data_IF_877256744096
#
_entry.id   IF_877256744096
#
_cell.length_a   1.000
_cell.length_b   1.000
_cell.length_c   1.000
_cell.angle_alpha   90.00
_cell.angle_beta   90.00
_cell.angle_gamma   90.00
#
_symmetry.space_group_name_H-M   'P 1'
#
loop_
_entity.id
_entity.type
_entity.pdbx_description
1 polymer ?
#
# COMPACT_ATOMS: atom_id res chain seq x y z
N UNK A 1 -2.73 -28.98 3.85
CA UNK A 1 -2.20 -28.40 5.00
C UNK A 1 -1.59 -26.79 4.54
N UNK A 2 -2.52 -25.77 4.52
CA UNK A 2 -2.82 -24.85 4.73
C UNK A 2 -1.89 -24.04 5.54
N UNK A 3 -0.67 -23.78 5.93
CA UNK A 3 0.22 -23.05 6.45
C UNK A 3 1.07 -21.89 6.01
N UNK A 4 1.08 -22.04 4.60
CA UNK A 4 2.00 -21.33 3.70
C UNK A 4 1.13 -19.49 2.82
N UNK A 5 -0.21 -19.75 3.71
CA UNK A 5 -0.40 -18.94 2.54
C UNK A 5 -1.03 -17.09 4.09
N UNK A 6 -0.02 -17.94 4.89
CA UNK A 6 -0.51 -16.70 6.01
C UNK A 6 0.89 -16.03 6.76
N UNK A 7 2.59 -16.94 5.82
CA UNK A 7 3.50 -16.17 6.30
C UNK A 7 3.91 -15.49 5.55
N UNK A 8 3.32 -14.90 3.87
CA UNK A 8 3.21 -13.96 3.69
C UNK A 8 2.76 -12.49 3.75
N UNK A 9 1.74 -13.03 4.51
CA UNK A 9 1.03 -11.86 5.02
C UNK A 9 1.84 -10.28 6.13
N UNK A 10 2.90 -10.78 6.15
CA UNK A 10 3.77 -10.11 7.22
C UNK A 10 3.81 -8.40 6.97
N UNK A 11 3.64 -8.19 5.65
CA UNK A 11 3.99 -7.11 5.46
C UNK A 11 2.37 -6.35 5.54
N UNK A 12 2.45 -5.42 7.02
CA UNK A 12 1.23 -4.28 6.98
C UNK A 12 0.74 -3.61 6.08
N UNK A 13 -0.40 -3.48 6.01
CA UNK A 13 -0.67 -2.08 5.30
C UNK A 13 0.08 -0.66 5.22
N UNK A 14 0.82 -0.63 6.27
CA UNK A 14 1.18 1.06 6.23
C UNK A 14 2.93 0.24 5.31
N UNK A 15 3.36 -0.85 6.02
CA UNK A 15 5.04 -1.32 5.04
C UNK A 15 4.30 -1.27 3.68
N UNK A 16 3.49 -1.78 2.87
CA UNK A 16 3.20 -2.07 1.79
C UNK A 16 3.44 -0.47 1.12
N UNK A 17 2.18 0.62 1.70
CA UNK A 17 2.27 2.02 1.02
C UNK A 17 3.36 2.72 1.11
N UNK A 18 4.36 2.15 1.94
CA UNK A 18 5.56 2.81 2.32
C UNK A 18 6.29 2.23 1.15
N UNK A 19 6.34 1.15 0.44
CA UNK A 19 7.36 0.01 0.19
C UNK A 19 7.00 0.53 -1.63
N UNK A 20 5.56 0.76 -1.75
CA UNK A 20 5.02 0.92 -3.48
C UNK A 20 5.17 2.32 -3.45
N UNK A 21 5.09 3.28 -2.87
CA UNK A 21 5.44 4.79 -3.16
C UNK A 21 6.72 4.76 -3.05
N UNK A 22 7.42 4.41 -2.47
CA UNK A 22 8.86 4.49 -2.94
C UNK A 22 9.22 3.92 -4.33
N UNK A 23 9.07 2.76 -4.25
CA UNK A 23 9.01 2.40 -5.96
C UNK A 23 8.84 3.31 -7.39
N UNK A 24 7.51 3.51 -7.03
CA UNK A 24 6.71 4.34 -7.76
C UNK A 24 7.20 6.09 -7.88
N UNK A 25 7.94 6.92 -6.85
CA UNK A 25 8.51 7.74 -6.65
C UNK A 25 9.73 7.58 -7.67
N UNK A 26 10.86 6.53 -7.59
CA UNK A 26 11.66 5.93 -8.20
C UNK A 26 11.62 5.73 -9.99
N UNK A 27 10.71 5.04 -10.29
CA UNK A 27 9.73 5.10 -11.26
C UNK A 27 9.59 6.87 -11.93
N UNK A 28 9.67 7.99 -11.26
CA UNK A 28 9.42 9.15 -11.61
C UNK A 28 8.01 9.91 -11.34
N UNK A 29 6.98 9.25 -10.80
CA UNK A 29 5.69 9.06 -10.96
C UNK A 29 5.42 10.30 -9.94
N UNK A 30 4.62 11.42 -9.96
CA UNK A 30 4.16 12.35 -9.31
C UNK A 30 3.34 11.50 -8.14
N UNK A 31 3.34 12.43 -6.79
CA UNK A 31 2.99 12.10 -5.92
C UNK A 31 1.07 11.50 -5.97
N UNK A 32 0.33 12.69 -6.55
CA UNK A 32 -0.96 12.38 -7.15
C UNK A 32 -0.96 10.75 -8.04
N UNK A 33 -0.70 10.62 -8.70
CA UNK A 33 -0.63 9.49 -9.56
C UNK A 33 -0.10 8.24 -8.43
N UNK A 34 0.99 8.37 -7.67
CA UNK A 34 1.55 7.13 -6.43
C UNK A 34 0.47 7.36 -5.75
N UNK A 35 -0.40 8.14 -4.76
CA UNK A 35 -1.33 7.72 -4.06
C UNK A 35 -2.65 7.24 -4.54
N UNK A 36 -2.95 7.75 -6.14
CA UNK A 36 -4.35 7.16 -6.82
C UNK A 36 -4.08 5.45 -7.20
N UNK A 37 -2.60 5.19 -7.36
CA UNK A 37 -2.17 3.45 -7.61
C UNK A 37 -2.43 3.20 -6.39
N UNK A 38 -2.15 3.58 -5.30
CA UNK A 38 -1.95 2.55 -3.97
C UNK A 38 -3.03 2.26 -3.93
N UNK A 39 -4.22 3.93 -3.55
CA UNK A 39 -5.56 3.33 -3.17
C UNK A 39 -6.34 1.90 -4.11
N UNK A 40 -5.72 1.66 -5.77
CA UNK A 40 -6.58 1.01 -6.24
C UNK A 40 -5.60 -0.73 -5.82
N UNK A 41 -4.45 -0.37 -5.82
CA UNK A 41 -3.97 -1.71 -5.34
C UNK A 41 -4.59 -2.23 -4.03
N UNK A 42 -4.83 -1.40 -3.42
CA UNK A 42 -5.60 -1.80 -2.18
C UNK A 42 -6.44 -2.40 -2.19
N UNK A 43 -7.22 -1.72 -2.83
CA UNK A 43 -8.57 -2.71 -3.26
C UNK A 43 -8.76 -3.45 -3.66
N UNK A 44 -7.65 -4.43 -4.60
CA UNK A 44 -7.38 -6.01 -4.52
C UNK A 44 -6.88 -6.37 -3.85
N UNK A 45 -6.08 -6.21 -2.66
CA UNK A 45 -6.11 -7.36 -1.63
C UNK A 45 -6.35 -8.21 -0.82
N UNK A 46 -6.41 -9.42 -0.98
CA UNK A 46 -6.78 -10.22 -0.15
C UNK A 46 -7.72 -10.28 1.14
N UNK A 47 -6.41 -9.13 1.92
CA UNK A 47 -7.16 -8.93 3.42
C UNK A 47 -7.54 -7.38 3.25
N UNK A 48 -8.36 -7.20 2.66
CA UNK A 48 -8.67 -5.18 2.59
C UNK A 48 -8.61 -5.08 4.04
N UNK A 49 -7.64 -3.89 4.23
CA UNK A 49 -8.16 -2.97 4.96
C UNK A 49 -9.22 -2.21 4.65
N UNK A 50 -9.65 -1.70 5.65
CA UNK A 50 -10.60 -0.48 5.56
C UNK A 50 -10.46 0.87 5.09
N UNK A 51 -11.22 1.19 3.98
CA UNK A 51 -10.84 1.95 2.79
C UNK A 51 -9.68 3.29 3.09
N UNK A 52 -8.51 3.01 3.16
CA UNK A 52 -7.88 4.22 3.51
C UNK A 52 -8.20 5.73 2.49
N UNK A 53 -8.45 6.49 3.34
CA UNK A 53 -8.64 7.77 2.62
C UNK A 53 -7.00 8.51 2.39
N UNK A 54 -7.29 9.11 0.97
CA UNK A 54 -5.92 9.94 0.91
C UNK A 54 -5.19 10.70 1.67
N UNK A 55 -5.64 10.90 2.97
CA UNK A 55 -5.28 11.71 4.24
C UNK A 55 -4.58 10.36 4.88
N UNK A 56 -5.04 9.81 4.71
CA UNK A 56 -4.18 8.69 5.89
C UNK A 56 -3.39 7.92 5.16
N UNK A 57 -3.30 7.77 3.97
CA UNK A 57 -2.40 7.36 3.25
C UNK A 57 -1.22 8.89 3.12
N UNK A 58 -1.33 10.04 3.19
CA UNK A 58 -0.02 10.71 3.03
C UNK A 58 0.23 10.71 4.49
N UNK A 59 -0.47 10.48 5.77
CA UNK A 59 -0.08 10.09 7.58
C UNK A 59 0.88 8.57 7.04
N UNK A 60 0.86 8.06 6.51
CA UNK A 60 1.44 6.54 6.32
C UNK A 60 2.63 6.98 5.80
N UNK A 61 3.12 7.56 5.03
CA UNK A 61 4.27 8.18 4.13
C UNK A 61 5.03 9.34 4.75
N UNK A 62 4.19 10.21 5.17
CA UNK A 62 4.76 11.61 5.68
C UNK A 62 4.70 11.69 7.46
N UNK A 63 3.80 11.11 8.08
CA UNK A 63 3.90 11.42 9.40
C UNK A 63 4.81 10.26 10.09
#
# INVERSE_FOLDING_TARGET
>A
MIQDVLAYFDETTEEYVRRRHRELQAQGLVNAAIFEQIEADLKYRAVAPPELTLRQLRRIVYG
#
